data_IF_412773529597
#
_entry.id   IF_412773529597
#
_cell.length_a   1.000
_cell.length_b   1.000
_cell.length_c   1.000
_cell.angle_alpha   90.00
_cell.angle_beta   90.00
_cell.angle_gamma   90.00
#
_symmetry.space_group_name_H-M   'P 1'
#
loop_
_entity.id
_entity.type
_entity.pdbx_description
1 polymer ?
#
# COMPACT_ATOMS: atom_id res chain seq x y z
N UNK A 1 8.40 9.91 10.95
CA UNK A 1 7.17 8.78 10.04
C UNK A 1 7.42 8.80 8.88
N UNK A 2 7.36 7.46 7.72
CA UNK A 2 7.41 7.62 6.19
C UNK A 2 5.99 7.33 5.70
N UNK A 3 5.83 7.91 5.15
CA UNK A 3 4.59 7.64 3.99
C UNK A 3 5.14 6.88 2.62
N UNK A 4 4.81 5.51 2.39
CA UNK A 4 5.09 4.33 1.43
C UNK A 4 4.03 4.66 0.64
N UNK A 5 4.14 4.69 -0.86
CA UNK A 5 3.19 4.81 -1.78
C UNK A 5 3.44 4.06 -2.58
N UNK A 6 2.48 3.33 -3.22
CA UNK A 6 2.10 1.95 -4.39
C UNK A 6 0.96 2.28 -5.18
N UNK A 7 1.16 2.09 -6.53
CA UNK A 7 0.02 2.12 -7.58
C UNK A 7 -0.12 1.20 -8.32
N UNK A 8 -1.05 0.46 -8.51
CA UNK A 8 -1.51 -0.36 -9.46
C UNK A 8 -3.00 -0.07 -9.98
N UNK A 9 -3.21 -0.78 -11.43
CA UNK A 9 -4.35 -0.86 -11.74
C UNK A 9 -5.17 -2.20 -11.75
N UNK A 10 -6.06 -2.39 -11.14
CA UNK A 10 -6.75 -3.59 -11.16
C UNK A 10 -7.85 -3.90 -12.23
N UNK A 11 -7.62 -5.34 -12.56
CA UNK A 11 -8.53 -5.78 -13.42
C UNK A 11 -10.21 -4.88 -12.88
N UNK A 12 -11.09 -4.62 -13.43
CA UNK A 12 -12.42 -3.78 -13.09
C UNK A 12 -13.05 -5.46 -12.20
N UNK A 13 -13.33 -6.29 -12.71
CA UNK A 13 -14.19 -7.39 -12.12
C UNK A 13 -13.27 -8.40 -10.93
N UNK A 14 -12.22 -7.89 -10.97
CA UNK A 14 -11.14 -8.07 -9.53
C UNK A 14 -10.83 -7.46 -9.01
N UNK A 15 -11.31 -6.04 -9.25
CA UNK A 15 -10.99 -5.10 -8.10
C UNK A 15 -11.52 -5.29 -6.23
N UNK A 16 -12.50 -6.38 -6.40
CA UNK A 16 -12.74 -6.03 -5.23
C UNK A 16 -12.30 -8.01 -4.48
N UNK A 17 -11.72 -8.57 -4.93
CA UNK A 17 -10.49 -9.07 -4.86
C UNK A 17 -9.01 -8.68 -3.81
N UNK A 18 -8.67 -7.95 -4.91
CA UNK A 18 -7.76 -7.20 -4.77
C UNK A 18 -7.78 -6.73 -3.03
N UNK A 19 -8.88 -6.47 -2.69
CA UNK A 19 -9.22 -5.19 -1.47
C UNK A 19 -9.30 -6.76 -0.61
N UNK A 20 -9.81 -7.19 -0.63
CA UNK A 20 -10.26 -8.62 0.26
C UNK A 20 -9.19 -9.41 0.14
N UNK A 21 -7.88 -9.46 -0.70
CA UNK A 21 -6.46 -9.77 -0.55
C UNK A 21 -5.79 -9.33 0.84
N UNK A 22 -5.61 -7.72 0.51
CA UNK A 22 -4.79 -6.65 1.06
C UNK A 22 -5.29 -6.88 2.87
N UNK A 23 -6.78 -7.05 2.76
CA UNK A 23 -7.26 -7.56 4.56
C UNK A 23 -6.81 -8.54 5.21
N UNK A 24 -7.24 -9.40 4.56
CA UNK A 24 -6.32 -11.09 4.50
C UNK A 24 -5.61 -11.83 4.72
N UNK A 25 -4.31 -10.59 4.13
CA UNK A 25 -3.13 -11.39 3.78
C UNK A 25 -1.99 -10.08 4.02
N UNK A 26 -2.41 -9.27 3.50
CA UNK A 26 -0.93 -7.94 3.48
C UNK A 26 -0.87 -7.19 4.96
N UNK A 27 -2.25 -6.93 4.94
CA UNK A 27 -1.80 -6.32 6.36
C UNK A 27 -1.97 -6.49 7.28
N UNK A 28 -2.21 -7.68 7.78
CA UNK A 28 -2.00 -9.01 8.70
C UNK A 28 -0.45 -9.28 8.96
N UNK A 29 0.16 -9.26 7.85
CA UNK A 29 1.14 -9.52 8.06
C UNK A 29 2.04 -8.21 8.34
N UNK A 30 1.70 -6.75 7.53
CA UNK A 30 2.61 -6.02 8.12
C UNK A 30 2.49 -5.70 9.62
N UNK A 31 1.13 -5.40 9.81
CA UNK A 31 0.67 -5.12 11.18
C UNK A 31 1.74 -5.93 12.01
N UNK A 32 2.22 -7.19 11.86
CA UNK A 32 3.19 -8.21 12.61
C UNK A 32 4.66 -7.31 12.87
N UNK A 33 4.68 -6.20 12.09
CA UNK A 33 6.26 -5.71 11.62
C UNK A 33 6.24 -4.57 12.45
N UNK A 34 7.33 -4.39 13.05
CA UNK A 34 7.65 -3.32 13.92
C UNK A 34 7.85 -2.00 13.19
N UNK A 35 7.05 -0.86 13.54
CA UNK A 35 7.12 0.16 13.08
C UNK A 35 6.48 0.77 12.27
N UNK A 36 5.26 -0.62 11.89
CA UNK A 36 4.12 -0.33 11.14
C UNK A 36 3.21 0.09 11.59
N UNK A 37 2.26 1.45 11.16
CA UNK A 37 1.17 2.48 11.80
C UNK A 37 0.43 2.05 11.37
N UNK A 38 0.11 2.67 10.00
CA UNK A 38 -1.22 2.11 9.12
C UNK A 38 -1.37 1.94 7.92
N UNK A 39 -2.51 1.32 6.80
CA UNK A 39 -1.83 1.49 5.60
C UNK A 39 -4.10 2.10 5.29
N UNK A 40 -3.76 2.80 4.30
CA UNK A 40 -4.76 3.33 3.77
C UNK A 40 -5.36 2.84 2.48
N UNK A 41 -6.06 2.30 1.40
CA UNK A 41 -6.28 1.27 -0.12
C UNK A 41 -7.44 3.23 -0.22
N UNK A 42 -6.36 3.80 -1.77
CA UNK A 42 -7.43 4.77 -2.59
C UNK A 42 -7.55 4.10 -3.44
N UNK A 43 -8.94 3.83 -4.49
CA UNK A 43 -9.08 3.79 -5.26
C UNK A 43 -10.33 4.85 -6.07
N UNK A 44 -9.55 4.75 -7.71
CA UNK A 44 -10.94 5.60 -8.30
C UNK A 44 -10.80 4.94 -9.85
N UNK A 45 -12.09 5.07 -10.44
CA UNK A 45 -12.43 4.15 -11.64
C UNK A 45 -11.51 4.75 -12.92
N UNK A 46 -11.41 4.24 -13.64
CA UNK A 46 -10.68 4.87 -14.77
C UNK A 46 -10.98 3.87 -15.93
N UNK A 47 -10.84 4.54 -17.35
CA UNK A 47 -11.50 3.90 -18.30
C UNK A 47 -10.66 2.11 -18.65
N UNK A 48 -9.59 1.95 -17.83
CA UNK A 48 -8.47 0.77 -17.97
C UNK A 48 -9.01 -0.21 -17.17
N UNK A 49 -9.84 0.13 -16.36
CA UNK A 49 -10.20 -0.60 -14.86
C UNK A 49 -10.17 0.21 -13.81
N UNK A 50 -9.53 -0.23 -12.41
CA UNK A 50 -9.93 0.59 -11.33
C UNK A 50 -8.03 0.61 -10.73
N UNK A 51 -8.18 2.05 -10.62
CA UNK A 51 -6.44 2.26 -10.02
C UNK A 51 -6.58 2.50 -8.73
N UNK A 52 -6.19 1.46 -8.28
CA UNK A 52 -5.13 1.65 -6.55
C UNK A 52 -4.10 2.86 -6.22
N UNK A 53 -4.53 3.15 -5.16
CA UNK A 53 -2.83 3.63 -4.42
C UNK A 53 -2.97 2.96 -2.87
N UNK A 54 -1.83 2.00 -2.49
CA UNK A 54 -1.83 1.88 -1.55
C UNK A 54 -0.99 2.49 -0.66
N UNK A 55 -1.36 3.44 0.52
CA UNK A 55 -0.45 3.95 1.31
C UNK A 55 -0.30 3.34 2.58
N UNK A 56 0.94 3.39 2.88
CA UNK A 56 1.69 2.57 4.05
C UNK A 56 1.86 3.92 5.20
N UNK A 57 2.00 3.62 6.32
CA UNK A 57 3.10 4.84 6.88
C UNK A 57 3.73 3.92 8.20
N UNK A 58 4.95 4.01 7.87
CA UNK A 58 5.80 3.58 9.13
C UNK A 58 6.50 4.63 9.77
N UNK A 59 7.38 4.08 10.98
CA UNK A 59 8.00 4.86 11.90
C UNK A 59 9.41 5.63 11.46
N UNK A 60 10.04 4.38 10.34
CA UNK A 60 11.35 4.61 9.55
C UNK A 60 11.59 3.93 8.61
N UNK A 61 12.89 4.41 7.83
CA UNK A 61 13.30 3.20 6.50
C UNK A 61 13.42 2.38 7.26
N UNK A 62 13.56 2.20 8.27
CA UNK A 62 14.53 1.15 8.50
C UNK A 62 13.06 0.06 8.88
N UNK A 63 12.73 0.29 9.32
CA UNK A 63 10.78 -0.51 9.49
C UNK A 63 10.63 -0.92 8.19
N UNK A 64 10.87 -0.18 7.00
CA UNK A 64 10.37 -0.68 5.90
C UNK A 64 10.88 -1.68 4.93
N UNK A 65 12.55 -2.07 5.40
CA UNK A 65 13.18 -2.65 4.97
C UNK A 65 13.02 -3.96 5.44
N UNK A 66 12.28 -4.53 6.58
CA UNK A 66 11.84 -5.83 6.87
C UNK A 66 10.95 -6.39 5.93
N UNK A 67 10.01 -5.36 5.15
CA UNK A 67 8.88 -5.66 4.59
C UNK A 67 9.34 -5.87 3.18
N UNK A 68 10.44 -4.95 2.52
CA UNK A 68 10.78 -4.67 1.07
C UNK A 68 12.01 -5.20 0.83
N UNK A 69 12.70 -5.49 1.61
CA UNK A 69 14.11 -5.76 1.69
C UNK A 69 15.15 -4.78 1.09
N UNK A 70 16.04 -4.99 1.10
CA UNK A 70 17.43 -4.29 0.79
C UNK A 70 17.35 -2.98 0.14
N UNK A 71 16.24 -3.30 -1.26
CA UNK A 71 15.96 -1.98 -1.96
C UNK A 71 14.45 -1.80 -1.30
N UNK A 72 14.48 -0.60 -0.59
CA UNK A 72 13.30 -0.18 -0.14
C UNK A 72 12.41 -0.02 -0.81
N UNK A 73 12.44 0.71 -2.30
CA UNK A 73 11.84 0.98 -3.21
C UNK A 73 10.74 -0.24 -4.28
N UNK A 74 11.60 -1.00 -3.59
CA UNK A 74 11.58 -2.32 -4.74
C UNK A 74 9.15 -2.55 -4.36
N UNK A 75 8.78 -2.79 -5.03
CA UNK A 75 7.18 -2.84 -4.85
C UNK A 75 6.85 -4.08 -4.50
N UNK A 76 6.14 -4.85 -3.44
CA UNK A 76 6.19 -6.41 -2.90
C UNK A 76 4.76 -6.32 -3.52
N UNK A 77 4.97 -7.01 -4.62
CA UNK A 77 3.56 -7.60 -5.17
C UNK A 77 3.51 -9.26 -5.44
N UNK A 78 2.49 -9.86 -4.20
CA UNK A 78 2.63 -10.92 -4.80
C UNK A 78 1.99 -11.78 -6.26
N UNK A 79 2.43 -12.93 -6.81
CA UNK A 79 1.48 -13.01 -7.95
C UNK A 79 0.46 -13.42 -7.92
N UNK A 80 -0.20 -13.65 -6.81
CA UNK A 80 -1.87 -13.74 -6.77
C UNK A 80 -2.24 -12.16 -7.18
N UNK A 81 -2.06 -11.04 -6.16
CA UNK A 81 -2.15 -9.76 -6.79
C UNK A 81 -1.94 -9.34 -8.33
N UNK A 82 -0.69 -9.49 -8.54
CA UNK A 82 -0.28 -9.48 -9.50
C UNK A 82 -1.30 -9.84 -11.00
N UNK A 83 -2.05 -11.39 -10.67
CA UNK A 83 -2.98 -11.87 -11.66
C UNK A 83 -4.15 -10.97 -11.42
N UNK A 84 -4.41 -10.36 -10.60
CA UNK A 84 -5.62 -9.28 -10.43
C UNK A 84 -5.11 -7.67 -11.04
N UNK A 85 -4.09 -7.93 -11.55
CA UNK A 85 -3.65 -6.35 -12.09
C UNK A 85 -3.57 -6.40 -13.64
N UNK A 86 -3.86 -5.25 -14.20
CA UNK A 86 -3.94 -4.62 -15.51
C UNK A 86 -2.43 -4.37 -15.50
N UNK A 87 -1.61 -3.31 -14.71
CA UNK A 87 -0.51 -3.47 -14.70
C UNK A 87 -0.48 -2.22 -13.19
N UNK A 88 1.11 -2.55 -12.98
CA UNK A 88 1.26 -2.16 -11.57
C UNK A 88 2.53 -1.42 -11.32
N UNK A 89 2.97 -0.61 -10.64
CA UNK A 89 4.31 0.37 -10.52
C UNK A 89 5.31 -0.95 -10.07
N UNK A 90 6.53 -0.85 -10.74
CA UNK A 90 7.87 -1.92 -10.23
C UNK A 90 8.21 -1.57 -8.66
N UNK A 91 8.29 -0.40 -8.33
CA UNK A 91 8.37 0.47 -7.56
C UNK A 91 7.53 1.28 -6.74
N UNK A 92 8.12 1.82 -5.12
CA UNK A 92 6.85 2.31 -4.59
C UNK A 92 7.89 3.63 -4.42
N UNK A 93 7.46 4.89 -4.39
CA UNK A 93 7.49 5.94 -3.88
C UNK A 93 7.95 6.34 -1.66
N UNK A 94 8.32 6.72 -1.50
CA UNK A 94 8.49 7.31 -0.02
C UNK A 94 8.62 8.37 0.26
N UNK A 95 7.90 9.11 0.92
CA UNK A 95 7.93 10.42 1.62
C UNK A 95 8.41 10.55 2.83
N UNK A 96 8.86 11.53 3.74
CA UNK A 96 8.75 11.98 4.94
C UNK A 96 7.35 12.76 5.20
N UNK A 97 7.14 12.15 6.06
CA UNK A 97 5.75 13.42 6.54
C UNK A 97 6.13 14.43 7.13
N UNK A 98 5.98 15.61 7.08
CA UNK A 98 7.07 16.45 7.53
C UNK A 98 5.96 17.27 8.22
N UNK A 99 4.52 16.52 8.09
CA UNK A 99 3.85 17.42 9.18
C UNK A 99 2.08 17.08 8.87
N UNK A 100 1.23 16.41 10.07
CA UNK A 100 -0.04 16.39 9.90
C UNK A 100 -0.93 17.11 10.61
N UNK A 101 -1.97 17.51 10.44
CA UNK A 101 -2.72 18.40 11.32
C UNK A 101 -3.84 17.64 11.12
N UNK A 102 -4.76 17.23 12.80
CA UNK A 102 -6.16 16.71 12.29
C UNK A 102 -6.99 17.43 13.06
N UNK A 103 -8.17 17.13 12.71
CA UNK A 103 -9.20 17.88 13.29
C UNK A 103 -9.70 17.11 14.57
N UNK A 104 -10.08 17.71 15.50
CA UNK A 104 -10.34 16.80 16.94
C UNK A 104 -11.62 16.55 16.02
N UNK A 105 -12.16 15.31 16.73
CA UNK A 105 -13.43 14.17 16.19
C UNK A 105 -14.03 13.89 17.12
N UNK A 106 -15.56 13.52 17.35
CA UNK A 106 -16.14 13.01 17.97
C UNK A 106 -16.30 13.92 19.26
N UNK A 107 -16.49 14.94 19.43
CA UNK A 107 -16.71 15.60 20.62
C UNK A 107 -18.56 15.40 20.36
#
# INVERSE_FOLDING_TARGET
MISRHWKGIAKRERADDYIAHLKSDTFPKLASLRGFVRASVLRREIPGGIEFQVVTVWDSLQAIQAFAGVDIEAAVVPAVAQAMMVEFDPRAVHYEIAYTFEAARGA
#
